data_IF_473149837414
#
_entry.id   IF_473149837414
#
_cell.length_a   1.000
_cell.length_b   1.000
_cell.length_c   1.000
_cell.angle_alpha   90.00
_cell.angle_beta   90.00
_cell.angle_gamma   90.00
#
_symmetry.space_group_name_H-M   'P 1'
#
loop_
_entity.id
_entity.type
_entity.pdbx_description
1 polymer ?
#
# COMPACT_ATOMS: atom_id res chain seq x y z
N UNK A 1 55.88 1.57 81.89
CA UNK A 1 54.96 -0.09 81.39
C UNK A 1 55.40 -0.33 80.16
N UNK A 2 55.57 -0.97 79.36
CA UNK A 2 55.77 -1.25 77.98
C UNK A 2 53.87 -1.65 77.38
N UNK A 3 53.71 -0.51 76.07
CA UNK A 3 52.27 -1.23 75.84
C UNK A 3 52.33 -2.32 75.17
N UNK A 4 51.17 -3.12 75.07
CA UNK A 4 51.08 -4.20 74.44
C UNK A 4 50.98 -4.50 73.07
N UNK A 5 51.79 -5.11 72.29
CA UNK A 5 52.27 -4.67 70.90
C UNK A 5 51.50 -6.08 70.30
N UNK A 6 50.50 -5.33 69.23
CA UNK A 6 49.24 -5.90 68.45
C UNK A 6 50.34 -6.45 67.09
N UNK A 7 49.83 -7.83 66.76
CA UNK A 7 50.52 -8.18 65.47
C UNK A 7 49.19 -8.82 64.76
N UNK A 8 49.08 -8.70 63.63
CA UNK A 8 48.11 -9.54 62.98
C UNK A 8 47.70 -8.62 61.53
N UNK A 9 47.01 -9.08 60.60
CA UNK A 9 46.67 -8.51 59.40
C UNK A 9 45.32 -7.57 60.13
N UNK A 10 45.14 -6.03 59.56
CA UNK A 10 44.00 -5.49 59.99
C UNK A 10 42.97 -5.35 59.22
N UNK A 11 43.64 -5.97 57.99
CA UNK A 11 42.59 -6.07 56.71
C UNK A 11 42.41 -7.66 56.29
N UNK A 12 40.90 -8.12 56.05
CA UNK A 12 40.78 -9.52 55.88
C UNK A 12 39.26 -9.59 55.08
N UNK A 13 40.08 -10.81 54.08
CA UNK A 13 38.17 -10.93 53.33
C UNK A 13 37.15 -11.23 53.64
N UNK A 14 36.04 -11.38 53.40
CA UNK A 14 34.73 -11.71 54.02
C UNK A 14 34.75 -13.40 53.53
N UNK A 15 34.78 -13.87 54.69
CA UNK A 15 34.89 -15.54 54.42
C UNK A 15 36.32 -16.39 55.44
N UNK A 16 37.25 -15.41 55.36
CA UNK A 16 38.53 -15.57 55.50
C UNK A 16 38.92 -16.02 56.62
N UNK A 17 40.12 -16.22 57.66
CA UNK A 17 39.86 -16.56 58.95
C UNK A 17 41.20 -15.35 59.27
N UNK A 18 40.37 -14.40 60.46
CA UNK A 18 41.36 -13.18 61.41
C UNK A 18 41.60 -13.75 62.27
N UNK A 19 43.55 -13.58 62.27
CA UNK A 19 44.13 -13.55 63.42
C UNK A 19 44.81 -12.40 63.75
N UNK A 20 44.39 -12.13 65.08
CA UNK A 20 45.34 -10.48 65.49
C UNK A 20 45.85 -11.31 67.21
N UNK A 21 47.03 -11.09 67.45
CA UNK A 21 48.28 -11.51 68.15
C UNK A 21 48.47 -10.46 69.33
N UNK A 22 47.92 -10.26 70.47
CA UNK A 22 48.86 -9.21 71.54
C UNK A 22 49.51 -9.92 72.26
N UNK A 23 50.88 -9.38 72.56
CA UNK A 23 51.74 -9.64 73.69
C UNK A 23 52.39 -8.81 74.37
N UNK A 24 53.21 -8.87 75.28
CA UNK A 24 53.49 -8.37 76.65
C UNK A 24 54.30 -8.61 77.13
N UNK A 25 55.68 -7.97 77.20
CA UNK A 25 56.97 -8.45 78.25
C UNK A 25 56.25 -8.38 79.44
N UNK A 26 56.61 -9.12 80.75
CA UNK A 26 55.97 -9.06 81.88
C UNK A 26 56.51 -10.45 82.90
N UNK A 27 57.09 -9.92 84.03
CA UNK A 27 56.89 -11.34 84.62
C UNK A 27 56.55 -11.22 86.39
N UNK A 28 55.78 -11.94 86.78
CA UNK A 28 55.30 -13.07 85.95
C UNK A 28 53.99 -12.72 84.76
N UNK A 29 53.90 -13.84 83.96
CA UNK A 29 53.05 -13.21 82.52
C UNK A 29 51.83 -12.78 82.99
N UNK A 30 51.47 -11.54 82.35
CA UNK A 30 50.61 -10.53 82.27
C UNK A 30 49.26 -11.82 81.51
N UNK A 31 48.00 -11.27 81.86
CA UNK A 31 46.83 -11.40 81.71
C UNK A 31 46.40 -11.08 80.46
N UNK A 32 46.14 -11.34 79.53
CA UNK A 32 45.75 -10.80 78.08
C UNK A 32 44.46 -10.77 77.80
N UNK A 33 43.46 -9.90 77.51
CA UNK A 33 42.02 -10.15 76.95
C UNK A 33 41.70 -9.26 75.77
N UNK A 34 41.24 -9.87 74.77
CA UNK A 34 40.65 -8.85 73.96
C UNK A 34 38.89 -9.05 74.08
N UNK A 35 38.27 -7.71 73.12
CA UNK A 35 37.33 -7.67 72.89
C UNK A 35 37.11 -6.62 71.89
N UNK A 36 36.23 -6.66 71.09
CA UNK A 36 35.57 -5.86 70.22
C UNK A 36 34.72 -5.00 70.95
N UNK A 37 35.24 -3.58 70.29
CA UNK A 37 34.22 -2.23 70.60
C UNK A 37 32.85 -2.41 70.14
N UNK A 38 32.01 -2.25 70.42
CA UNK A 38 30.96 -2.07 70.14
C UNK A 38 30.18 -1.08 69.84
N UNK A 39 29.54 -0.55 68.42
CA UNK A 39 29.12 0.51 68.74
C UNK A 39 27.42 0.87 69.24
N UNK A 40 27.15 -0.64 69.38
CA UNK A 40 25.96 -0.62 70.02
C UNK A 40 25.85 -1.59 71.22
N UNK A 41 25.50 -1.33 72.80
CA UNK A 41 25.86 -1.89 73.42
C UNK A 41 25.08 -3.00 74.33
N UNK A 42 23.97 -3.40 73.09
CA UNK A 42 23.40 -4.88 73.31
C UNK A 42 24.03 -5.93 72.50
N UNK A 43 24.58 -5.89 71.61
CA UNK A 43 25.69 -7.32 70.71
C UNK A 43 26.94 -7.61 71.65
N UNK A 44 26.26 -8.81 73.13
CA UNK A 44 27.38 -9.47 73.39
C UNK A 44 28.39 -10.39 72.45
N UNK A 45 28.49 -10.30 71.38
CA UNK A 45 29.31 -11.06 70.69
C UNK A 45 30.76 -11.39 71.24
N UNK A 46 30.64 -12.12 72.55
CA UNK A 46 31.65 -12.70 73.32
C UNK A 46 32.91 -13.68 72.50
N UNK A 47 34.15 -13.09 72.94
CA UNK A 47 35.34 -14.35 72.47
C UNK A 47 36.11 -14.01 74.11
N UNK A 48 36.08 -14.29 75.27
CA UNK A 48 37.21 -14.29 75.73
C UNK A 48 38.03 -15.51 75.64
N UNK A 49 39.48 -15.13 74.91
CA UNK A 49 40.41 -15.76 75.06
C UNK A 49 41.22 -15.87 76.53
N UNK A 50 41.21 -16.98 77.17
CA UNK A 50 42.19 -16.99 78.42
C UNK A 50 43.69 -17.15 77.38
N UNK A 51 45.06 -17.14 78.31
CA UNK A 51 46.10 -17.46 78.09
C UNK A 51 47.18 -17.04 78.63
N UNK A 52 48.14 -17.97 79.41
CA UNK A 52 48.77 -17.82 80.55
C UNK A 52 50.44 -17.81 80.18
N UNK A 53 50.77 -16.95 79.31
CA UNK A 53 52.23 -17.01 78.27
C UNK A 53 52.65 -15.19 78.43
N UNK A 54 51.81 -14.36 78.51
CA UNK A 54 51.97 -13.15 78.09
C UNK A 54 52.01 -12.93 77.07
N UNK A 55 50.86 -13.57 75.84
CA UNK A 55 51.21 -13.40 74.48
C UNK A 55 49.21 -14.44 74.10
N UNK A 56 48.78 -13.33 73.59
CA UNK A 56 46.94 -14.25 73.22
C UNK A 56 47.06 -13.77 71.79
N UNK A 57 46.14 -14.79 70.79
CA UNK A 57 46.01 -14.43 69.53
C UNK A 57 43.90 -14.92 69.30
N UNK A 58 43.63 -13.66 69.55
CA UNK A 58 42.28 -13.92 68.95
C UNK A 58 42.42 -14.16 67.49
N UNK A 59 41.44 -15.44 66.92
CA UNK A 59 41.08 -16.10 65.81
C UNK A 59 39.61 -15.68 66.02
N UNK A 60 39.20 -15.02 64.28
CA UNK A 60 37.94 -15.15 64.47
C UNK A 60 37.91 -16.20 62.89
N UNK A 61 37.15 -17.10 63.24
CA UNK A 61 37.32 -18.35 61.30
C UNK A 61 35.87 -17.46 60.90
N UNK A 62 36.08 -17.50 59.41
CA UNK A 62 34.90 -17.40 58.73
C UNK A 62 34.43 -16.18 58.96
N UNK A 63 35.19 -14.56 59.00
CA UNK A 63 35.16 -13.57 58.55
C UNK A 63 33.63 -13.00 57.86
N UNK A 64 32.86 -12.32 58.99
CA UNK A 64 31.72 -11.26 57.85
C UNK A 64 31.99 -9.96 58.22
N UNK A 65 31.20 -9.04 57.14
CA UNK A 65 30.87 -7.72 57.60
C UNK A 65 30.54 -7.16 58.92
N UNK A 66 30.40 -7.61 59.80
CA UNK A 66 29.86 -7.54 60.90
C UNK A 66 31.37 -7.43 61.78
N UNK A 67 32.15 -7.88 61.50
CA UNK A 67 33.23 -8.39 62.64
C UNK A 67 34.30 -7.38 62.02
N UNK A 68 33.91 -6.32 61.14
CA UNK A 68 34.85 -4.98 61.28
C UNK A 68 34.24 -4.11 62.48
N UNK A 69 35.78 -3.50 62.45
CA UNK A 69 35.43 -2.23 63.75
C UNK A 69 36.39 -2.57 64.60
N UNK A 70 36.76 -2.09 65.74
CA UNK A 70 37.92 -1.26 67.07
C UNK A 70 38.11 -2.10 67.87
N UNK A 71 38.81 -3.49 68.20
CA UNK A 71 39.14 -4.55 68.92
C UNK A 71 40.55 -3.65 69.94
N UNK A 72 40.05 -4.12 71.21
CA UNK A 72 41.15 -3.44 72.39
C UNK A 72 41.36 -5.25 72.87
N UNK A 73 43.33 -4.80 72.97
CA UNK A 73 43.45 -5.67 73.65
C UNK A 73 44.00 -5.08 74.93
N UNK A 74 43.40 -5.58 75.93
CA UNK A 74 44.33 -5.65 77.34
C UNK A 74 44.78 -6.57 78.58
N UNK A 75 46.29 -6.00 78.51
CA UNK A 75 47.05 -6.81 79.66
C UNK A 75 46.78 -6.37 81.39
N UNK A 76 46.73 -7.47 81.86
CA UNK A 76 46.16 -6.80 83.36
C UNK A 76 47.77 -7.62 83.51
N UNK A 77 48.20 -6.88 84.83
CA UNK A 77 49.49 -7.79 85.53
C UNK A 77 49.87 -7.17 86.70
N UNK A 78 49.65 -7.98 87.88
CA UNK A 78 48.96 -7.45 89.48
C UNK A 78 48.33 -6.50 89.45
N UNK A 79 48.54 -5.50 90.17
CA UNK A 79 47.92 -4.29 90.12
C UNK A 79 47.83 -3.06 89.02
N UNK A 80 48.27 -3.72 87.68
CA UNK A 80 48.59 -2.22 86.74
C UNK A 80 47.86 -3.13 85.37
N UNK A 81 47.33 -2.23 85.06
CA UNK A 81 46.28 -2.39 83.57
C UNK A 81 46.84 -1.72 82.03
N UNK A 82 47.10 -2.73 81.44
CA UNK A 82 47.89 -1.32 79.73
C UNK A 82 46.61 -1.88 78.38
N UNK A 83 46.71 -0.92 77.68
CA UNK A 83 45.66 -1.61 76.87
C UNK A 83 46.34 -0.86 75.17
N UNK A 84 45.78 -1.30 74.20
CA UNK A 84 46.15 -1.32 73.00
C UNK A 84 44.32 -1.60 72.07
N UNK A 85 44.97 -0.43 70.45
CA UNK A 85 43.87 -0.77 70.29
C UNK A 85 44.19 -1.10 68.77
N UNK A 86 43.41 -1.88 68.00
CA UNK A 86 43.20 -2.40 66.68
C UNK A 86 42.32 -2.26 66.03
N UNK A 87 42.47 -1.15 64.44
CA UNK A 87 40.93 -1.39 63.51
C UNK A 87 41.08 -2.33 62.19
N UNK A 88 39.61 -3.21 63.01
CA UNK A 88 39.70 -4.20 61.60
C UNK A 88 39.05 -3.67 60.52
N UNK A 89 39.30 -3.84 59.25
CA UNK A 89 38.22 -4.03 58.51
C UNK A 89 37.95 -5.22 57.39
N UNK A 90 37.09 -5.48 57.07
CA UNK A 90 36.18 -6.61 56.15
C UNK A 90 36.07 -5.97 55.10
N UNK A 91 37.02 -6.80 53.97
CA UNK A 91 36.91 -6.34 52.58
C UNK A 91 35.68 -7.11 51.94
N UNK A 92 34.58 -6.89 51.18
CA UNK A 92 33.96 -7.47 50.57
C UNK A 92 33.45 -6.80 49.61
N UNK A 93 32.90 -8.09 48.40
CA UNK A 93 32.02 -7.53 46.84
C UNK A 93 31.25 -8.03 46.39
N UNK A 94 30.01 -7.11 46.51
CA UNK A 94 28.72 -8.30 46.43
C UNK A 94 28.46 -8.29 44.93
N UNK A 95 27.54 -8.62 43.99
CA UNK A 95 27.21 -8.81 42.23
C UNK A 95 26.55 -7.13 41.81
N UNK A 96 27.37 -6.58 40.98
CA UNK A 96 26.33 -5.03 40.67
C UNK A 96 25.15 -5.29 40.14
N UNK A 97 24.05 -4.56 40.58
CA UNK A 97 22.80 -4.42 40.14
C UNK A 97 22.80 -2.86 39.67
N UNK A 98 21.77 -3.72 38.10
CA UNK A 98 21.74 -2.56 37.07
C UNK A 98 20.19 -2.35 37.29
N UNK A 99 19.86 -0.55 37.36
CA UNK A 99 18.37 -0.55 37.49
C UNK A 99 18.33 0.53 36.28
N UNK A 100 17.01 0.33 35.64
CA UNK A 100 16.80 1.23 34.78
C UNK A 100 15.69 1.06 33.26
N UNK A 101 15.35 1.83 32.41
CA UNK A 101 14.79 1.40 31.29
C UNK A 101 15.58 0.59 30.20
N UNK A 102 14.99 -0.57 29.82
CA UNK A 102 15.40 -1.42 28.41
C UNK A 102 15.76 -1.22 27.83
N UNK A 103 13.99 -0.53 27.44
CA UNK A 103 13.11 -0.28 26.21
C UNK A 103 13.35 1.34 26.36
N UNK A 104 13.73 2.39 25.42
CA UNK A 104 13.76 3.42 24.97
C UNK A 104 13.56 4.04 23.81
N UNK A 105 12.66 5.17 23.27
CA UNK A 105 12.52 5.46 21.87
C UNK A 105 13.46 6.41 21.65
N UNK A 106 13.76 6.29 19.91
CA UNK A 106 14.76 6.96 19.62
C UNK A 106 14.81 8.46 19.85
N UNK A 107 15.36 9.87 20.03
CA UNK A 107 15.34 10.61 20.37
C UNK A 107 15.13 11.11 21.86
N UNK A 108 14.59 10.06 22.85
CA UNK A 108 14.88 10.39 24.33
C UNK A 108 15.87 9.96 24.79
N UNK A 109 16.05 10.01 26.94
CA UNK A 109 17.30 10.09 27.26
C UNK A 109 17.43 8.55 27.95
N UNK A 110 18.38 7.75 27.63
CA UNK A 110 18.60 6.43 28.35
C UNK A 110 19.08 6.90 29.63
N UNK A 111 18.76 6.52 30.66
CA UNK A 111 19.41 6.15 32.22
C UNK A 111 19.61 4.91 32.90
N UNK A 112 20.58 4.41 32.76
CA UNK A 112 21.01 3.11 34.35
C UNK A 112 21.91 3.22 35.03
N UNK A 113 21.92 2.87 36.12
CA UNK A 113 22.16 3.33 37.11
C UNK A 113 22.91 2.07 37.62
N UNK A 114 23.88 1.15 38.08
CA UNK A 114 24.98 0.29 38.79
C UNK A 114 25.00 0.53 39.81
N UNK A 115 24.65 0.00 40.68
CA UNK A 115 25.07 0.16 42.22
C UNK A 115 25.75 -1.25 42.75
N UNK A 116 26.36 -1.26 43.56
CA UNK A 116 27.76 -2.48 44.20
C UNK A 116 27.80 -2.40 46.05
N UNK A 117 27.47 -3.07 46.56
CA UNK A 117 27.49 -2.82 48.13
C UNK A 117 29.13 -3.68 47.66
N UNK A 118 29.88 -3.17 48.31
CA UNK A 118 31.16 -3.18 48.28
C UNK A 118 32.31 -2.36 49.64
N UNK A 119 32.85 -3.18 50.48
CA UNK A 119 33.89 -2.37 51.33
C UNK A 119 35.35 -2.57 51.21
N UNK A 120 36.35 -1.90 51.07
CA UNK A 120 36.38 0.05 50.57
C UNK A 120 35.21 -0.22 49.11
N UNK A 121 34.38 0.68 48.72
CA UNK A 121 34.01 1.20 48.14
C UNK A 121 34.22 0.94 46.58
N UNK A 122 33.88 -0.18 45.68
CA UNK A 122 34.35 -0.68 44.30
C UNK A 122 34.01 0.63 43.05
N UNK A 123 35.05 0.82 42.45
CA UNK A 123 35.20 1.54 41.15
C UNK A 123 34.12 0.99 39.96
N UNK A 124 32.80 1.55 39.75
CA UNK A 124 32.73 1.36 38.89
C UNK A 124 32.67 1.62 37.50
N UNK A 125 32.62 0.61 36.42
CA UNK A 125 32.87 0.97 34.95
C UNK A 125 32.12 0.79 34.14
N UNK A 126 31.25 1.53 33.16
CA UNK A 126 30.29 0.94 32.04
C UNK A 126 30.95 0.63 30.73
N UNK A 127 30.82 -0.26 30.02
CA UNK A 127 31.09 -1.21 28.92
C UNK A 127 30.41 -1.30 28.21
N UNK A 128 30.62 -0.60 26.79
CA UNK A 128 29.48 -1.15 25.19
C UNK A 128 30.58 -2.34 24.99
N UNK A 129 30.39 -3.02 24.11
CA UNK A 129 30.88 -3.99 23.55
C UNK A 129 31.63 -4.18 21.90
N UNK A 130 30.01 -2.99 21.32
CA UNK A 130 30.56 -3.10 20.46
C UNK A 130 31.49 -1.20 19.84
N UNK A 131 31.84 -0.45 20.61
CA UNK A 131 32.50 0.26 20.62
C UNK A 131 33.66 0.13 21.78
N UNK A 132 35.30 0.04 20.38
CA UNK A 132 36.53 0.54 21.13
C UNK A 132 36.90 0.92 22.19
N UNK A 133 36.15 2.07 22.23
CA UNK A 133 35.98 3.04 23.96
C UNK A 133 35.33 2.71 24.66
N UNK A 134 36.10 2.41 25.90
CA UNK A 134 35.89 2.76 27.13
C UNK A 134 35.02 3.98 27.59
N UNK A 135 33.67 3.61 27.37
CA UNK A 135 32.84 4.88 28.24
C UNK A 135 33.71 4.91 29.52
N UNK A 136 34.38 6.01 29.70
CA UNK A 136 34.08 6.83 30.89
C UNK A 136 33.20 7.23 31.17
N UNK A 137 31.82 7.23 31.74
CA UNK A 137 30.99 7.80 31.93
C UNK A 137 30.40 7.34 33.62
N UNK A 138 31.22 8.42 34.06
CA UNK A 138 31.72 7.65 35.64
C UNK A 138 32.41 8.90 36.57
N UNK A 139 32.14 10.21 37.29
CA UNK A 139 33.42 10.81 37.54
C UNK A 139 34.15 9.99 38.14
N UNK A 140 35.19 10.60 38.07
CA UNK A 140 36.53 10.37 38.49
C UNK A 140 36.97 11.48 39.77
N UNK A 141 35.79 11.84 40.17
CA UNK A 141 35.64 12.49 41.45
C UNK A 141 35.13 12.13 42.78
N UNK A 142 34.81 10.66 42.86
CA UNK A 142 34.09 10.26 44.40
C UNK A 142 35.37 9.22 44.41
N UNK A 143 36.34 9.76 44.39
CA UNK A 143 37.13 8.82 45.69
C UNK A 143 36.86 9.13 46.92
N UNK A 144 35.90 10.15 47.08
CA UNK A 144 35.28 10.07 48.50
C UNK A 144 33.70 10.28 48.88
N UNK A 145 32.89 9.03 47.98
CA UNK A 145 32.00 9.24 48.39
C UNK A 145 31.06 7.77 48.75
N UNK A 146 30.87 7.67 49.61
CA UNK A 146 30.50 6.54 50.23
C UNK A 146 29.32 5.29 49.54
N UNK A 147 29.07 6.00 47.91
CA UNK A 147 27.60 5.15 47.25
C UNK A 147 27.34 4.25 46.26
N UNK A 148 28.96 3.76 46.15
CA UNK A 148 29.30 2.19 45.51
C UNK A 148 28.63 2.43 44.14
N UNK A 149 28.02 3.50 43.48
CA UNK A 149 26.85 3.85 42.31
C UNK A 149 27.30 4.49 41.32
N UNK A 150 26.98 3.96 39.98
CA UNK A 150 27.01 4.91 38.91
C UNK A 150 26.26 5.10 37.86
N UNK A 151 26.14 6.29 37.13
CA UNK A 151 24.92 6.35 36.15
C UNK A 151 25.61 6.83 34.81
N UNK A 152 24.99 5.94 33.88
CA UNK A 152 25.15 6.12 32.44
C UNK A 152 23.98 6.85 31.91
N UNK A 153 24.37 8.25 31.17
CA UNK A 153 23.39 8.35 31.10
C UNK A 153 23.44 9.17 29.19
N UNK A 154 22.76 8.82 28.51
CA UNK A 154 22.72 9.20 26.74
C UNK A 154 21.44 9.90 26.59
N UNK A 155 21.76 11.23 25.71
CA UNK A 155 20.95 12.09 25.46
C UNK A 155 20.76 11.49 23.68
N UNK A 156 19.18 12.25 23.51
CA UNK A 156 19.12 11.87 22.17
C UNK A 156 19.38 10.42 21.28
N UNK A 157 18.87 9.60 22.08
CA UNK A 157 19.23 8.04 22.26
C UNK A 157 18.90 7.96 20.30
N UNK A 158 19.61 7.51 19.80
CA UNK A 158 19.78 6.77 18.16
C UNK A 158 19.78 4.72 18.01
N UNK A 159 19.37 4.27 17.22
CA UNK A 159 19.61 3.01 17.09
C UNK A 159 20.90 2.48 17.52
N UNK A 160 21.73 2.91 16.91
CA UNK A 160 23.63 2.93 17.17
C UNK A 160 23.23 2.49 19.17
N UNK A 161 22.67 3.10 19.85
CA UNK A 161 23.05 2.78 21.06
C UNK A 161 22.14 1.45 21.74
N UNK A 162 21.46 0.85 20.93
CA UNK A 162 21.12 -0.60 21.15
C UNK A 162 21.87 -1.04 20.97
N UNK A 163 22.12 -2.43 22.13
CA UNK A 163 22.89 -3.76 22.51
C UNK A 163 23.36 -3.84 23.85
N UNK A 164 24.23 -4.51 24.00
CA UNK A 164 24.43 -4.64 25.34
C UNK A 164 25.31 -3.98 26.26
N UNK A 165 25.02 -3.37 27.54
CA UNK A 165 25.67 -2.43 28.65
C UNK A 165 26.06 -3.41 29.48
N UNK A 166 27.72 -3.32 29.96
CA UNK A 166 28.17 -4.07 30.55
C UNK A 166 28.44 -2.94 31.67
N UNK A 167 27.94 -3.20 33.38
CA UNK A 167 28.71 -2.60 34.27
C UNK A 167 29.75 -3.33 34.62
N UNK A 168 31.35 -2.91 35.08
CA UNK A 168 32.12 -3.90 35.75
C UNK A 168 32.24 -3.13 37.29
N UNK A 169 32.04 -3.71 38.23
CA UNK A 169 32.77 -2.90 39.60
C UNK A 169 34.43 -3.82 39.76
N UNK A 170 35.24 -2.84 39.72
CA UNK A 170 36.81 -3.24 40.15
C UNK A 170 36.88 -2.44 41.70
N UNK A 171 37.31 -3.71 42.46
CA UNK A 171 37.53 -3.89 43.52
C UNK A 171 38.63 -4.56 44.49
N UNK A 172 40.16 -3.99 44.52
CA UNK A 172 40.93 -4.20 44.91
C UNK A 172 41.36 -5.14 43.61
N UNK A 173 41.65 -6.62 43.48
CA UNK A 173 42.53 -7.22 43.09
C UNK A 173 41.17 -8.27 42.06
N UNK A 174 39.97 -7.62 42.68
CA UNK A 174 38.57 -8.39 42.15
C UNK A 174 38.06 -8.03 40.97
N UNK A 175 37.47 -8.28 40.04
CA UNK A 175 36.47 -7.37 39.12
C UNK A 175 35.11 -8.38 39.17
N UNK A 176 34.14 -7.43 39.35
CA UNK A 176 32.58 -8.93 39.12
C UNK A 176 32.06 -7.53 38.10
N UNK A 177 31.07 -8.66 36.68
CA UNK A 177 30.40 -7.99 35.75
C UNK A 177 28.89 -8.27 35.95
N UNK A 178 28.10 -6.83 35.78
CA UNK A 178 26.95 -7.40 35.61
C UNK A 178 26.60 -6.79 34.06
N UNK A 179 25.27 -6.83 32.85
CA UNK A 179 24.87 -6.50 32.21
C UNK A 179 23.51 -6.66 31.70
N UNK A 180 22.65 -5.87 31.14
CA UNK A 180 21.53 -5.05 30.63
C UNK A 180 21.58 -5.65 29.03
N UNK A 181 20.62 -5.41 28.28
CA UNK A 181 20.43 -5.33 26.96
C UNK A 181 19.54 -4.25 26.83
N UNK A 182 19.68 -3.22 26.39
CA UNK A 182 19.04 -2.12 25.79
C UNK A 182 18.47 -1.52 24.15
N UNK A 183 17.33 -2.22 24.34
CA UNK A 183 16.62 -2.46 22.62
C UNK A 183 15.91 -0.33 22.30
N UNK A 184 16.81 -0.13 21.45
CA UNK A 184 16.09 1.41 21.01
C UNK A 184 15.01 0.98 19.96
N UNK A 185 13.84 2.02 20.45
CA UNK A 185 12.58 1.38 19.57
C UNK A 185 12.41 2.63 18.23
N UNK A 186 12.47 2.68 17.47
CA UNK A 186 11.56 3.32 16.28
C UNK A 186 10.88 3.48 15.51
N UNK A 187 10.18 3.94 14.44
CA UNK A 187 9.13 3.63 13.42
C UNK A 187 9.72 4.87 12.31
N UNK A 188 10.15 4.23 10.93
CA UNK A 188 10.74 5.12 9.63
C UNK A 188 9.30 5.25 8.60
N UNK A 189 9.36 6.35 8.49
CA UNK A 189 8.04 5.52 7.07
C UNK A 189 7.86 4.96 6.19
N UNK A 190 6.84 4.27 6.21
CA UNK A 190 6.58 3.88 5.07
C UNK A 190 6.96 3.55 3.39
N UNK A 191 7.19 2.59 2.79
CA UNK A 191 7.93 2.92 1.45
C UNK A 191 7.26 2.18 1.01
N UNK A 192 6.21 2.01 -0.51
CA UNK A 192 5.79 1.49 -1.42
C UNK A 192 6.42 0.98 -2.99
N UNK A 193 6.84 0.03 -3.16
CA UNK A 193 7.45 -0.29 -4.21
C UNK A 193 6.42 -1.13 -5.16
N UNK A 194 6.21 -1.45 -6.25
CA UNK A 194 5.73 -1.55 -7.97
C UNK A 194 5.06 -1.21 -8.54
N UNK A 195 4.66 -1.42 -9.83
CA UNK A 195 3.64 -0.99 -10.72
C UNK A 195 2.52 -0.69 -10.33
N UNK A 196 2.15 0.80 -10.40
CA UNK A 196 1.41 1.32 -10.42
C UNK A 196 0.02 1.28 -11.56
N UNK A 197 0.63 1.18 -12.10
CA UNK A 197 -0.30 1.13 -13.90
C UNK A 197 -0.13 -0.61 -14.63
N UNK A 198 -0.96 -1.42 -14.57
CA UNK A 198 -1.32 -2.70 -14.98
C UNK A 198 -1.88 -2.87 -15.81
N UNK A 199 -2.01 -3.96 -16.60
CA UNK A 199 -3.30 -4.00 -17.63
C UNK A 199 -3.67 -4.70 -16.95
N UNK A 200 -5.31 -5.01 -17.38
CA UNK A 200 -6.10 -6.39 -17.33
C UNK A 200 -5.48 -7.16 -17.68
N UNK A 201 -6.21 -8.50 -16.60
CA UNK A 201 -5.38 -9.77 -16.85
C UNK A 201 -4.03 -10.01 -16.40
N UNK A 202 -3.29 -9.28 -16.36
CA UNK A 202 -1.95 -9.06 -15.40
C UNK A 202 -1.89 -9.72 -13.89
N UNK A 203 -0.72 -8.83 -13.44
CA UNK A 203 -0.64 -9.52 -11.87
C UNK A 203 -0.44 -7.96 -11.23
N UNK A 204 -0.94 -7.29 -10.87
CA UNK A 204 -0.48 -6.37 -9.60
C UNK A 204 0.55 -7.00 -8.16
N UNK A 205 1.31 -6.45 -7.86
CA UNK A 205 2.52 -6.63 -7.34
C UNK A 205 2.99 -5.44 -6.61
N UNK A 206 2.67 -5.24 -5.32
CA UNK A 206 2.95 -3.99 -4.52
C UNK A 206 3.38 -4.63 -3.41
N UNK A 207 5.00 -3.78 -2.92
CA UNK A 207 5.61 -4.16 -1.49
C UNK A 207 5.47 -3.03 -0.88
N UNK A 208 5.24 -3.29 0.64
CA UNK A 208 5.31 -2.04 2.01
C UNK A 208 6.19 -2.46 2.70
N UNK A 209 7.15 -2.03 2.56
CA UNK A 209 7.99 -1.86 3.88
C UNK A 209 8.64 -0.43 4.92
N UNK A 210 8.60 -0.97 6.15
CA UNK A 210 9.18 0.16 6.90
C UNK A 210 10.31 -0.40 8.27
N UNK A 211 10.92 0.55 7.97
CA UNK A 211 12.06 0.24 9.11
C UNK A 211 12.09 0.31 10.02
N UNK A 212 11.51 -0.63 11.63
CA UNK A 212 11.03 0.00 12.60
C UNK A 212 11.89 -1.44 13.30
N UNK A 213 11.90 -1.04 14.58
CA UNK A 213 12.53 -2.08 15.95
C UNK A 213 11.33 -1.95 17.10
N UNK A 214 10.50 -2.77 17.69
CA UNK A 214 10.34 -4.09 17.40
C UNK A 214 9.89 -4.26 15.61
N UNK A 215 9.69 -4.97 14.79
CA UNK A 215 9.04 -5.18 13.15
C UNK A 215 7.62 -4.41 13.25
N UNK A 216 7.48 -3.79 12.59
CA UNK A 216 5.68 -3.56 12.46
C UNK A 216 5.16 -4.02 11.61
N UNK A 217 3.62 -4.31 11.97
CA UNK A 217 2.93 -4.80 12.02
C UNK A 217 2.24 -4.02 10.46
N UNK A 218 2.36 -4.56 9.08
CA UNK A 218 1.74 -4.18 7.76
C UNK A 218 0.67 -4.71 7.23
N UNK A 219 -0.42 -3.66 7.19
CA UNK A 219 -1.68 -4.55 6.58
C UNK A 219 -2.15 -3.69 5.56
N UNK A 220 -2.62 -3.99 4.41
CA UNK A 220 -3.37 -3.95 2.91
C UNK A 220 -4.53 -3.21 2.91
N UNK A 221 -4.88 -2.01 2.87
CA UNK A 221 -6.05 -1.64 2.54
C UNK A 221 -7.08 -1.04 1.84
N UNK A 222 -8.10 -1.27 0.77
CA UNK A 222 -8.04 -0.58 -0.41
C UNK A 222 -9.86 -0.04 -0.40
N UNK A 223 -9.72 0.99 0.17
CA UNK A 223 -11.07 1.59 0.53
C UNK A 223 -12.18 1.69 -0.41
N UNK A 224 -13.09 0.56 -0.63
CA UNK A 224 -14.16 0.40 -1.59
C UNK A 224 -15.28 0.53 -0.69
N UNK A 225 -16.22 0.96 -1.47
CA UNK A 225 -17.78 1.83 -0.61
C UNK A 225 -19.03 0.59 -0.22
N UNK A 226 -18.29 -0.51 -0.35
CA UNK A 226 -18.72 -1.75 0.34
C UNK A 226 -17.99 -3.04 0.30
N UNK A 227 -18.09 -3.48 1.57
CA UNK A 227 -18.23 -4.34 2.93
C UNK A 227 -16.65 -5.09 2.83
N UNK A 228 -15.43 -4.99 3.48
CA UNK A 228 -14.88 -6.43 3.41
C UNK A 228 -13.83 -6.70 2.64
N UNK A 229 -12.98 -5.97 2.14
CA UNK A 229 -11.26 -5.91 1.24
C UNK A 229 -11.26 -7.72 1.79
N UNK A 230 -11.23 -7.94 0.56
CA UNK A 230 -10.43 -9.53 0.63
C UNK A 230 -9.04 -9.05 0.54
N UNK A 231 -8.17 -8.79 1.75
CA UNK A 231 -7.13 -9.39 2.28
C UNK A 231 -6.45 -10.54 2.20
N UNK A 232 -5.89 -10.16 0.44
CA UNK A 232 -5.50 -11.48 0.38
C UNK A 232 -3.91 -11.07 0.70
N UNK A 233 -3.36 -11.65 1.86
CA UNK A 233 -2.51 -12.00 2.54
C UNK A 233 -2.58 -13.16 2.93
N UNK A 234 -2.27 -14.59 2.16
CA UNK A 234 -2.23 -15.44 2.33
C UNK A 234 -1.84 -15.62 3.79
N UNK A 235 -3.04 -16.96 3.75
CA UNK A 235 -2.74 -17.24 5.65
C UNK A 235 -1.33 -17.28 6.05
N UNK A 236 -1.03 -16.95 7.20
CA UNK A 236 0.08 -17.46 7.76
C UNK A 236 1.77 -16.74 7.23
N UNK A 237 1.63 -15.85 7.13
CA UNK A 237 2.91 -14.58 6.83
C UNK A 237 2.73 -13.97 8.69
N UNK A 238 3.06 -14.18 9.34
CA UNK A 238 3.39 -13.61 10.88
C UNK A 238 4.86 -13.13 9.87
N UNK A 239 4.87 -11.41 9.63
CA UNK A 239 5.91 -10.59 9.40
C UNK A 239 6.48 -10.11 10.45
N UNK A 240 7.15 -11.21 10.73
CA UNK A 240 8.63 -10.81 11.89
C UNK A 240 9.56 -9.92 11.02
N UNK A 241 9.15 -9.33 9.34
CA UNK A 241 10.42 -8.50 9.14
C UNK A 241 10.26 -7.35 8.85
N UNK A 242 8.89 -6.77 8.84
CA UNK A 242 8.67 -5.21 8.52
C UNK A 242 8.25 -5.06 7.00
N UNK A 243 7.96 -5.73 6.63
CA UNK A 243 7.66 -5.84 4.72
C UNK A 243 6.29 -6.31 4.57
N UNK A 244 5.29 -6.13 4.14
CA UNK A 244 3.95 -6.97 3.14
C UNK A 244 3.99 -6.75 1.86
N UNK A 245 3.76 -7.83 1.06
CA UNK A 245 3.83 -7.88 -0.24
C UNK A 245 1.69 -8.40 -0.63
N UNK A 246 1.20 -7.39 -1.59
CA UNK A 246 0.08 -7.49 -2.21
C UNK A 246 0.07 -7.82 -3.10
N UNK A 247 -0.36 -8.99 -3.42
CA UNK A 247 -0.22 -9.39 -4.99
C UNK A 247 -1.46 -9.64 -5.68
N UNK A 248 -2.20 -9.92 -6.46
CA UNK A 248 -3.45 -9.48 -7.09
C UNK A 248 -3.35 -10.52 -8.57
N UNK A 249 -4.25 -11.54 -8.69
CA UNK A 249 -3.52 -12.24 -9.85
C UNK A 249 -4.88 -11.74 -10.55
N UNK A 250 -5.07 -11.59 -12.24
CA UNK A 250 -5.92 -11.82 -13.13
C UNK A 250 -6.37 -10.83 -12.67
N UNK A 251 -5.68 -9.62 -12.91
CA UNK A 251 -6.05 -7.80 -12.66
C UNK A 251 -7.43 -7.40 -13.80
N UNK A 252 -8.42 -6.75 -12.98
CA UNK A 252 -9.72 -6.54 -13.17
C UNK A 252 -9.97 -4.88 -13.58
N UNK A 253 -10.83 -4.37 -14.18
CA UNK A 253 -10.74 -2.98 -13.71
C UNK A 253 -11.14 -2.15 -12.56
N UNK A 254 -11.98 -3.40 -11.70
CA UNK A 254 -12.31 -2.86 -10.27
C UNK A 254 -11.02 -2.95 -9.29
N UNK A 255 -10.34 -3.17 -9.66
CA UNK A 255 -8.52 -3.34 -8.90
C UNK A 255 -8.26 -2.45 -8.82
N UNK A 256 -8.60 -1.19 -9.92
CA UNK A 256 -8.14 0.14 -10.04
C UNK A 256 -8.43 1.05 -8.55
N UNK A 257 -7.89 1.87 -7.91
CA UNK A 257 -8.64 3.13 -6.75
C UNK A 257 -7.00 3.42 -6.37
N UNK A 258 -7.45 3.59 -4.71
CA UNK A 258 -6.29 3.88 -4.21
C UNK A 258 -6.18 2.90 -2.85
N UNK A 259 -4.80 2.08 -2.82
CA UNK A 259 -4.21 1.48 -1.86
C UNK A 259 -3.28 2.21 -0.58
N UNK A 260 -3.90 1.30 0.07
CA UNK A 260 -3.45 2.01 1.97
C UNK A 260 -2.88 0.75 2.25
N UNK A 261 -1.00 1.09 2.67
CA UNK A 261 -0.07 0.43 3.35
C UNK A 261 -0.43 1.10 4.72
N UNK A 262 -0.48 0.67 5.89
CA UNK A 262 -0.95 0.52 7.21
C UNK A 262 0.23 0.03 7.84
N UNK A 263 1.15 1.03 8.73
CA UNK A 263 1.86 0.13 9.38
C UNK A 263 1.48 0.01 11.00
N UNK A 264 1.05 -0.84 11.44
CA UNK A 264 1.22 -0.38 13.22
C UNK A 264 2.13 -0.98 13.90
N UNK A 265 2.75 -0.14 15.08
CA UNK A 265 4.22 -0.38 15.43
C UNK A 265 3.71 0.34 16.71
N UNK A 266 3.61 -0.68 17.72
CA UNK A 266 3.12 -0.68 19.23
C UNK A 266 2.03 0.48 19.07
N UNK A 267 2.23 1.50 19.91
CA UNK A 267 1.01 2.43 20.41
C UNK A 267 1.19 3.32 19.04
N UNK A 268 1.74 3.85 17.55
CA UNK A 268 1.60 4.34 16.74
C UNK A 268 1.40 3.90 15.59
N UNK A 269 0.42 4.14 14.61
CA UNK A 269 0.06 3.50 12.89
C UNK A 269 0.83 4.68 12.39
N UNK A 270 1.46 4.66 10.86
CA UNK A 270 1.31 4.99 10.15
C UNK A 270 0.82 4.99 9.10
N UNK A 271 0.39 5.78 7.89
CA UNK A 271 -0.42 5.14 6.78
C UNK A 271 0.38 5.77 5.26
N UNK A 272 1.09 5.39 4.41
CA UNK A 272 0.99 5.34 3.08
C UNK A 272 -0.08 5.16 2.04
N UNK A 273 -0.50 5.95 0.90
CA UNK A 273 -1.25 5.62 0.31
C UNK A 273 -0.32 5.28 -1.13
N UNK A 274 -1.30 4.29 -2.02
CA UNK A 274 -0.60 4.62 -3.59
C UNK A 274 -2.29 3.83 -4.83
N UNK A 275 -2.16 5.38 -6.09
CA UNK A 275 -3.08 4.93 -6.32
C UNK A 275 -2.66 4.01 -7.77
N UNK A 276 -3.60 2.93 -7.91
CA UNK A 276 -3.15 2.02 -8.73
C UNK A 276 -4.55 2.22 -10.18
N UNK A 277 -3.69 2.07 -11.17
CA UNK A 277 -4.83 2.62 -12.50
C UNK A 277 -4.39 1.05 -13.36
N UNK A 278 -5.86 0.28 -13.69
CA UNK A 278 -5.88 -0.61 -14.44
C UNK A 278 -6.20 -0.47 -15.56
N UNK A 279 -4.82 -0.32 -17.00
CA UNK A 279 -4.96 0.18 -18.18
C UNK A 279 -5.94 -1.39 -18.68
N UNK A 280 -7.40 -0.51 -19.69
CA UNK A 280 -7.76 -2.39 -20.27
C UNK A 280 -8.91 -1.24 -21.83
N UNK A 281 -8.88 -1.90 -22.36
CA UNK A 281 -9.96 -1.42 -23.36
C UNK A 281 -10.87 -2.31 -24.65
N UNK A 282 -12.37 -1.72 -24.05
CA UNK A 282 -12.72 -2.52 -24.97
C UNK A 282 -13.18 -2.80 -26.28
N UNK A 283 -14.78 -3.42 -26.95
CA UNK A 283 -14.69 -3.40 -28.68
C UNK A 283 -15.58 -1.55 -28.89
N UNK A 284 -15.44 -1.19 -29.47
CA UNK A 284 -16.17 0.07 -29.53
C UNK A 284 -17.47 -0.15 -30.26
N UNK A 285 -18.50 0.47 -29.53
CA UNK A 285 -19.73 0.40 -29.41
C UNK A 285 -20.56 1.46 -30.40
N UNK A 286 -21.08 1.31 -31.46
CA UNK A 286 -21.23 2.19 -32.66
C UNK A 286 -23.16 1.51 -32.06
N UNK A 287 -23.84 3.22 -32.03
CA UNK A 287 -25.28 3.11 -31.77
C UNK A 287 -25.71 4.25 -32.09
N UNK A 288 -26.99 4.03 -32.95
CA UNK A 288 -27.28 5.27 -33.93
C UNK A 288 -28.49 4.86 -35.07
N UNK A 289 -29.30 5.53 -35.61
CA UNK A 289 -30.11 5.02 -36.80
C UNK A 289 -29.54 4.41 -38.10
N UNK A 290 -29.59 3.63 -38.94
CA UNK A 290 -29.03 3.30 -39.63
C UNK A 290 -29.76 3.05 -40.71
N UNK A 291 -30.75 3.18 -40.85
CA UNK A 291 -31.75 3.57 -42.05
C UNK A 291 -32.51 4.72 -42.31
N UNK A 292 -32.21 5.77 -42.89
CA UNK A 292 -32.87 7.10 -42.96
C UNK A 292 -33.28 7.24 -44.10
N UNK A 293 -34.61 7.92 -44.85
CA UNK A 293 -34.98 8.81 -45.70
C UNK A 293 -33.87 9.67 -45.85
N UNK A 294 -33.94 10.20 -47.38
CA UNK A 294 -32.71 11.23 -48.00
C UNK A 294 -33.52 12.81 -46.97
N UNK A 295 -32.57 13.19 -47.00
CA UNK A 295 -33.49 14.47 -46.07
C UNK A 295 -33.34 14.95 -44.11
N UNK A 296 -33.28 13.91 -44.32
CA UNK A 296 -32.88 13.55 -42.57
C UNK A 296 -31.64 13.65 -42.02
N UNK A 297 -31.60 13.61 -40.87
CA UNK A 297 -30.12 13.88 -40.10
C UNK A 297 -29.58 12.48 -39.88
N UNK A 298 -28.46 11.85 -40.22
CA UNK A 298 -27.95 11.12 -39.77
C UNK A 298 -26.95 11.48 -38.51
N UNK A 299 -27.28 10.17 -37.14
CA UNK A 299 -26.13 10.77 -36.19
C UNK A 299 -26.29 9.87 -35.74
N UNK A 300 -24.87 9.29 -35.63
CA UNK A 300 -23.93 7.86 -35.33
C UNK A 300 -23.10 8.18 -34.02
N UNK A 301 -23.30 7.58 -32.98
CA UNK A 301 -22.12 7.72 -31.86
C UNK A 301 -21.29 6.45 -31.92
N UNK A 302 -19.72 6.64 -31.41
CA UNK A 302 -19.27 5.78 -31.23
C UNK A 302 -18.91 6.05 -30.21
N UNK A 303 -18.59 4.96 -29.25
CA UNK A 303 -18.33 4.94 -27.83
C UNK A 303 -17.58 3.72 -27.33
N UNK A 304 -16.03 4.43 -26.72
CA UNK A 304 -15.33 2.77 -26.23
C UNK A 304 -14.95 3.22 -24.61
N UNK A 305 -14.80 1.98 -23.90
CA UNK A 305 -15.25 2.18 -22.34
C UNK A 305 -13.35 1.49 -22.63
N UNK A 306 -12.60 2.43 -21.44
CA UNK A 306 -11.27 2.35 -22.23
C UNK A 306 -10.06 3.25 -20.71
N UNK A 307 -9.41 2.75 -20.68
CA UNK A 307 -8.55 3.38 -19.46
C UNK A 307 -6.93 3.69 -19.88
N UNK A 308 -6.48 4.35 -20.11
CA UNK A 308 -6.94 5.82 -20.35
C UNK A 308 -7.88 6.05 -21.40
N UNK A 309 -8.39 7.04 -21.90
CA UNK A 309 -9.50 7.62 -22.32
C UNK A 309 -9.20 6.94 -23.98
N UNK A 310 -9.42 6.28 -25.29
CA UNK A 310 -9.33 6.06 -26.44
C UNK A 310 -9.75 7.22 -27.44
N UNK A 311 -9.15 7.62 -28.30
CA UNK A 311 -8.76 8.91 -29.29
C UNK A 311 -10.22 8.03 -30.50
N UNK A 312 -11.11 8.62 -30.71
CA UNK A 312 -12.05 8.19 -31.93
C UNK A 312 -12.16 8.90 -32.93
N UNK A 313 -12.07 7.91 -33.90
CA UNK A 313 -12.03 8.62 -35.19
C UNK A 313 -12.89 7.67 -36.61
N UNK A 314 -13.70 8.75 -36.92
CA UNK A 314 -14.63 8.25 -38.24
C UNK A 314 -14.20 8.22 -39.35
N UNK A 315 -14.11 6.99 -40.47
CA UNK A 315 -13.60 6.75 -41.60
C UNK A 315 -15.05 6.85 -42.75
N UNK A 316 -15.49 7.13 -43.58
CA UNK A 316 -15.96 5.79 -44.82
C UNK A 316 -14.85 5.60 -45.55
N UNK A 317 -14.59 4.11 -46.20
CA UNK A 317 -13.85 4.11 -47.07
C UNK A 317 -13.69 4.69 -48.27
N UNK A 318 -15.24 5.01 -48.74
CA UNK A 318 -15.51 5.66 -50.13
C UNK A 318 -15.24 7.07 -50.57
N UNK A 319 -14.47 7.96 -49.16
CA UNK A 319 -14.32 9.22 -48.99
C UNK A 319 -12.86 8.88 -48.95
N UNK A 320 -12.05 9.84 -49.84
CA UNK A 320 -10.74 10.13 -49.50
C UNK A 320 -10.48 11.31 -47.95
N UNK A 321 -11.96 11.95 -47.63
CA UNK A 321 -11.53 12.57 -46.32
C UNK A 321 -12.24 12.45 -45.15
N UNK A 322 -11.33 12.77 -43.93
CA UNK A 322 -11.72 12.65 -42.70
C UNK A 322 -13.15 13.16 -42.59
N UNK A 323 -14.24 12.56 -42.34
CA UNK A 323 -15.60 13.25 -42.36
C UNK A 323 -16.02 14.02 -40.95
N UNK A 324 -16.58 15.05 -41.19
CA UNK A 324 -17.06 15.87 -40.19
C UNK A 324 -17.38 15.29 -38.89
N UNK A 325 -16.13 15.47 -37.87
CA UNK A 325 -16.14 14.73 -36.62
C UNK A 325 -16.82 15.80 -35.49
N UNK A 326 -17.77 15.48 -34.59
CA UNK A 326 -18.10 16.22 -33.35
C UNK A 326 -17.69 15.54 -32.77
N UNK A 327 -16.04 15.74 -31.99
CA UNK A 327 -15.56 14.98 -30.72
C UNK A 327 -16.51 15.38 -29.70
N UNK A 328 -16.93 15.12 -28.78
CA UNK A 328 -17.54 15.42 -27.79
C UNK A 328 -16.80 14.50 -26.43
N UNK A 329 -15.25 14.88 -26.87
CA UNK A 329 -14.67 14.48 -25.43
C UNK A 329 -15.25 15.21 -24.37
N UNK A 330 -16.25 14.58 -23.54
CA UNK A 330 -16.29 14.19 -22.06
C UNK A 330 -15.47 13.78 -21.57
N UNK A 331 -14.08 14.88 -21.09
CA UNK A 331 -13.19 14.25 -20.14
C UNK A 331 -13.27 13.67 -18.84
N UNK A 332 -14.32 13.58 -18.47
CA UNK A 332 -14.45 13.30 -17.66
C UNK A 332 -15.17 12.01 -16.94
N UNK A 333 -15.78 11.02 -17.84
CA UNK A 333 -15.93 9.60 -17.58
C UNK A 333 -15.10 8.70 -18.17
N UNK A 334 -14.33 8.86 -18.03
CA UNK A 334 -13.67 7.17 -18.76
C UNK A 334 -13.90 6.45 -19.69
N UNK A 335 -14.35 7.36 -21.07
CA UNK A 335 -15.18 6.84 -22.20
C UNK A 335 -14.82 7.95 -23.32
N UNK A 336 -14.25 7.30 -24.23
CA UNK A 336 -13.96 7.81 -25.63
C UNK A 336 -15.00 7.85 -26.14
N UNK A 337 -15.32 8.93 -26.40
CA UNK A 337 -16.89 9.22 -26.76
C UNK A 337 -16.75 10.11 -28.59
N UNK A 338 -17.19 9.73 -29.61
CA UNK A 338 -17.53 10.96 -30.57
C UNK A 338 -18.54 10.71 -31.65
N UNK A 339 -19.50 11.43 -32.31
CA UNK A 339 -20.55 11.48 -32.65
C UNK A 339 -20.27 12.18 -34.23
N UNK A 340 -20.44 11.65 -35.21
CA UNK A 340 -20.94 11.97 -36.32
C UNK A 340 -22.01 12.02 -37.18
N UNK A 341 -22.18 13.60 -37.10
CA UNK A 341 -23.72 14.35 -37.58
C UNK A 341 -23.50 14.71 -38.93
N UNK A 342 -24.13 14.12 -39.66
CA UNK A 342 -24.46 14.64 -40.92
C UNK A 342 -26.37 14.91 -41.38
N UNK A 343 -26.30 16.09 -41.55
CA UNK A 343 -27.41 17.02 -41.98
C UNK A 343 -28.10 16.83 -43.43
N UNK A 344 -28.72 16.58 -43.67
CA UNK A 344 -29.50 16.49 -45.17
C UNK A 344 -28.76 15.06 -45.71
N UNK A 345 -29.07 13.89 -45.35
CA UNK A 345 -28.24 13.21 -45.98
C UNK A 345 -28.85 13.02 -47.40
N UNK A 346 -27.82 12.57 -48.38
CA UNK A 346 -27.87 12.08 -49.96
C UNK A 346 -27.90 10.59 -50.04
N UNK A 347 -28.18 9.75 -51.13
CA UNK A 347 -28.03 8.72 -51.51
C UNK A 347 -26.32 7.69 -51.87
N UNK A 348 -25.63 8.88 -51.75
CA UNK A 348 -23.90 9.05 -51.34
C UNK A 348 -23.36 8.96 -50.09
N UNK A 349 -24.27 9.32 -49.26
CA UNK A 349 -24.08 8.83 -47.55
C UNK A 349 -24.53 7.87 -47.68
N UNK A 350 -24.95 6.68 -48.07
CA UNK A 350 -25.59 5.48 -48.08
C UNK A 350 -23.70 4.48 -48.04
N UNK A 351 -23.29 3.68 -47.35
CA UNK A 351 -21.79 2.69 -47.35
C UNK A 351 -21.99 2.30 -46.02
N UNK A 352 -20.26 1.87 -45.57
CA UNK A 352 -20.20 1.55 -44.37
C UNK A 352 -19.52 2.38 -43.79
N UNK A 353 -19.69 2.70 -42.69
CA UNK A 353 -18.59 3.40 -41.56
C UNK A 353 -18.20 2.96 -40.74
N UNK A 354 -16.75 3.37 -40.61
CA UNK A 354 -15.83 2.93 -39.74
C UNK A 354 -15.30 3.63 -38.17
N UNK A 355 -15.69 2.98 -37.53
CA UNK A 355 -15.24 3.83 -36.38
C UNK A 355 -13.93 3.39 -35.46
N UNK A 356 -13.09 3.94 -35.69
CA UNK A 356 -11.48 3.45 -35.08
C UNK A 356 -11.13 4.41 -34.01
N UNK A 357 -10.88 3.21 -32.89
CA UNK A 357 -10.49 3.80 -31.34
C UNK A 357 -9.28 3.35 -31.32
N UNK A 358 -8.30 4.60 -31.28
CA UNK A 358 -6.53 4.46 -30.92
C UNK A 358 -6.48 4.84 -29.28
N UNK A 359 -5.97 3.06 -28.70
CA UNK A 359 -5.29 3.39 -27.47
C UNK A 359 -4.32 2.87 -27.37
N UNK A 360 -3.11 3.83 -26.70
CA UNK A 360 -1.82 3.70 -26.63
C UNK A 360 -1.51 3.04 -27.87
N UNK A 361 -1.00 2.19 -28.23
CA UNK A 361 -0.30 1.37 -29.30
C UNK A 361 -0.94 0.78 -30.11
N UNK A 362 -2.41 0.65 -29.94
CA UNK A 362 -3.30 -0.44 -30.17
C UNK A 362 -4.72 0.15 -31.10
N UNK A 363 -4.95 -0.29 -32.28
CA UNK A 363 -6.03 0.52 -32.71
C UNK A 363 -7.39 -0.48 -33.02
N UNK A 364 -8.48 -0.64 -32.63
CA UNK A 364 -9.62 -1.42 -32.37
C UNK A 364 -10.41 -0.93 -33.36
N UNK A 365 -11.06 -1.55 -34.12
CA UNK A 365 -12.40 -0.78 -35.29
C UNK A 365 -13.56 -1.53 -35.38
N UNK A 366 -14.63 -0.83 -35.31
CA UNK A 366 -15.71 -1.02 -35.24
C UNK A 366 -16.47 -0.51 -36.60
N UNK A 367 -17.30 -1.30 -36.89
CA UNK A 367 -18.46 -0.59 -38.35
C UNK A 367 -19.50 -0.72 -38.23
N UNK A 368 -20.48 -0.25 -39.02
CA UNK A 368 -22.35 0.30 -39.26
C UNK A 368 -22.33 0.18 -40.74
N UNK A 369 -23.27 -0.25 -40.92
CA UNK A 369 -23.58 -0.12 -42.73
C UNK A 369 -25.00 0.58 -42.72
N UNK A 370 -24.53 2.16 -43.39
CA UNK A 370 -25.80 3.23 -43.20
C UNK A 370 -26.40 2.98 -44.75
N UNK A 371 -27.96 3.17 -44.77
CA UNK A 371 -29.11 2.78 -46.02
C UNK A 371 -29.77 4.22 -45.81
N UNK A 372 -29.82 4.93 -47.15
CA UNK A 372 -30.70 5.75 -47.29
C UNK A 372 -31.31 5.46 -48.40
N UNK A 373 -32.66 5.38 -47.96
CA UNK A 373 -33.88 5.47 -48.85
C UNK A 373 -34.34 6.83 -49.71
N UNK A 374 -34.25 6.31 -50.60
CA UNK A 374 -35.04 7.34 -51.42
C UNK A 374 -36.19 7.10 -52.82
N UNK A 375 -37.18 7.74 -52.76
CA UNK A 375 -38.09 7.21 -53.89
C UNK A 375 -38.08 8.96 -55.07
N UNK A 376 -37.77 9.33 -56.19
CA UNK A 376 -38.14 10.00 -57.28
C UNK A 376 -39.07 10.25 -58.17
N UNK A 377 -39.71 11.03 -58.51
CA UNK A 377 -40.89 11.44 -59.31
C UNK A 377 -40.71 10.18 -60.57
N UNK A 378 -41.68 9.33 -60.85
CA UNK A 378 -41.55 8.51 -61.79
C UNK A 378 -41.68 9.27 -63.11
N UNK A 379 -40.97 8.59 -64.26
CA UNK A 379 -40.93 8.92 -65.36
C UNK A 379 -41.50 8.12 -66.78
N UNK A 380 -42.92 8.17 -67.05
CA UNK A 380 -42.87 8.09 -68.21
C UNK A 380 -42.31 8.21 -69.42
N UNK A 381 -41.88 7.55 -70.20
CA UNK A 381 -41.66 7.09 -71.33
C UNK A 381 -41.93 5.86 -72.29
N UNK A 382 -42.81 6.76 -73.76
CA UNK A 382 -43.31 5.81 -74.72
C UNK A 382 -43.66 6.76 -75.60
N UNK A 383 -44.48 6.13 -76.78
CA UNK A 383 -44.70 7.45 -77.74
C UNK A 383 -46.61 7.88 -77.34
N UNK A 384 -47.22 8.27 -77.24
CA UNK A 384 -48.45 8.95 -76.43
C UNK A 384 -49.21 8.95 -77.56
N UNK A 385 -49.06 8.57 -79.10
CA UNK A 385 -49.55 9.06 -80.45
C UNK A 385 -49.32 7.84 -80.98
N UNK A 386 -50.33 6.96 -81.03
CA UNK A 386 -50.51 5.68 -81.70
C UNK A 386 -51.49 5.10 -83.01
N UNK A 387 -51.39 4.92 -83.58
CA UNK A 387 -52.03 4.63 -84.68
C UNK A 387 -52.88 3.21 -84.39
N UNK A 388 -54.75 3.40 -84.85
CA UNK A 388 -54.99 2.29 -84.98
C UNK A 388 -54.76 1.06 -85.43
N UNK A 389 -54.25 -0.11 -84.66
CA UNK A 389 -53.78 -1.16 -85.27
C UNK A 389 -52.20 -1.51 -84.94
N UNK A 390 -51.79 -0.74 -84.28
CA UNK A 390 -50.46 -0.97 -83.75
C UNK A 390 -49.96 -0.54 -82.28
N UNK A 391 -48.89 -1.39 -81.80
CA UNK A 391 -48.91 -1.63 -80.38
C UNK A 391 -48.25 -0.54 -79.85
N UNK A 392 -48.98 -0.06 -78.36
CA UNK A 392 -48.95 1.02 -77.58
C UNK A 392 -47.81 0.41 -76.35
N UNK A 393 -46.83 0.73 -76.30
CA UNK A 393 -45.36 0.54 -75.42
C UNK A 393 -45.67 1.86 -74.34
N UNK A 394 -45.68 1.71 -73.17
CA UNK A 394 -45.13 2.86 -71.76
C UNK A 394 -44.79 2.33 -70.82
N UNK A 395 -43.46 2.64 -70.61
CA UNK A 395 -42.26 2.63 -69.90
C UNK A 395 -42.57 3.78 -68.66
N UNK A 396 -43.09 3.01 -67.76
CA UNK A 396 -42.63 4.10 -66.34
C UNK A 396 -41.58 3.34 -65.78
N UNK A 397 -40.53 4.24 -65.33
CA UNK A 397 -39.50 4.00 -64.49
C UNK A 397 -39.08 4.64 -63.16
N UNK A 398 -38.92 4.46 -62.50
CA UNK A 398 -38.84 5.15 -61.11
C UNK A 398 -37.23 4.91 -60.25
N UNK A 399 -36.53 5.95 -60.28
CA UNK A 399 -35.22 6.21 -59.46
C UNK A 399 -35.97 5.91 -57.48
N UNK A 400 -35.20 4.93 -57.23
CA UNK A 400 -35.68 4.50 -55.87
C UNK A 400 -34.83 3.52 -55.30
N UNK A 401 -34.66 3.12 -53.77
CA UNK A 401 -34.00 3.11 -53.00
C UNK A 401 -34.77 2.41 -51.99
N UNK A 402 -34.93 1.17 -51.22
CA UNK A 402 -35.14 -0.33 -52.48
C UNK A 402 -35.82 0.11 -53.51
N UNK A 403 -35.76 -0.39 -54.33
CA UNK A 403 -36.88 -0.79 -55.74
C UNK A 403 -38.28 -0.69 -55.24
N UNK A 404 -38.80 0.62 -56.08
CA UNK A 404 -40.15 0.45 -56.19
C UNK A 404 -40.95 -0.35 -56.53
N UNK A 405 -41.92 -0.68 -56.43
CA UNK A 405 -43.22 -1.71 -57.46
C UNK A 405 -44.08 -0.74 -58.03
N UNK A 406 -43.83 -0.99 -59.34
CA UNK A 406 -44.95 0.06 -60.34
C UNK A 406 -46.23 -0.37 -60.44
N UNK A 407 -47.18 -0.27 -60.71
CA UNK A 407 -48.69 -0.24 -60.82
C UNK A 407 -48.69 0.35 -61.81
N UNK A 408 -49.37 -0.05 -62.91
CA UNK A 408 -50.19 0.72 -64.44
C UNK A 408 -51.89 0.31 -64.03
N UNK A 409 -52.10 1.91 -64.67
CA UNK A 409 -54.11 1.85 -64.28
C UNK A 409 -54.55 2.91 -65.66
N UNK A 410 -55.85 2.27 -65.64
CA UNK A 410 -56.11 3.42 -66.93
C UNK A 410 -57.17 3.94 -65.92
N UNK A 411 -57.18 5.48 -66.37
CA UNK A 411 -58.25 6.05 -65.88
C UNK A 411 -59.44 6.39 -66.52
N UNK A 412 -60.76 5.80 -66.25
CA UNK A 412 -62.10 5.58 -66.78
C UNK A 412 -62.66 6.51 -66.82
N UNK A 413 -63.45 7.54 -67.29
CA UNK A 413 -64.44 8.54 -67.16
C UNK A 413 -65.89 7.90 -66.85
N UNK A 414 -65.88 6.65 -66.53
CA UNK A 414 -67.05 5.48 -65.64
C UNK A 414 -66.58 4.75 -64.93
N UNK A 415 -66.87 5.04 -63.52
CA UNK A 415 -66.61 4.62 -62.10
C UNK A 415 -66.85 2.72 -62.20
N UNK A 416 -67.74 2.60 -62.98
CA UNK A 416 -68.53 1.26 -62.74
C UNK A 416 -68.00 0.53 -64.19
N UNK A 417 -67.02 0.36 -64.80
CA UNK A 417 -66.01 -0.31 -65.65
C UNK A 417 -64.98 -0.68 -65.39
N UNK A 418 -64.68 -2.09 -65.14
CA UNK A 418 -63.61 -2.43 -64.38
C UNK A 418 -63.19 -2.85 -65.78
N UNK A 419 -62.08 -1.50 -66.57
CA UNK A 419 -61.39 -1.47 -67.74
C UNK A 419 -59.77 -1.92 -67.28
N UNK A 420 -59.56 -3.34 -67.32
CA UNK A 420 -58.36 -4.04 -67.79
C UNK A 420 -57.34 -3.47 -66.36
N UNK A 421 -56.88 -4.04 -65.50
CA UNK A 421 -55.89 -4.19 -64.15
C UNK A 421 -54.49 -4.58 -65.29
N UNK A 422 -54.10 -3.39 -66.03
CA UNK A 422 -52.33 -4.67 -66.75
C UNK A 422 -51.67 -4.51 -65.56
N UNK A 423 -51.58 -5.80 -64.68
CA UNK A 423 -50.70 -6.16 -63.46
C UNK A 423 -49.07 -6.22 -64.44
N UNK A 424 -48.34 -5.18 -64.75
CA UNK A 424 -47.12 -5.46 -64.97
C UNK A 424 -46.21 -5.21 -63.91
N UNK A 425 -46.06 -6.23 -62.96
CA UNK A 425 -45.35 -6.14 -61.94
C UNK A 425 -43.63 -5.98 -61.69
N UNK A 426 -43.58 -5.16 -62.21
CA UNK A 426 -41.67 -5.24 -61.55
C UNK A 426 -40.78 -4.37 -60.97
N UNK A 427 -40.17 -4.36 -60.45
CA UNK A 427 -39.12 -3.47 -59.70
C UNK A 427 -38.42 -2.50 -60.02
N UNK A 428 -38.80 -1.27 -59.89
CA UNK A 428 -37.88 -0.21 -60.46
C UNK A 428 -38.28 0.13 -61.98
N UNK A 429 -38.95 -0.67 -62.82
CA UNK A 429 -39.05 -0.49 -64.19
C UNK A 429 -40.36 -0.66 -64.74
N UNK A 430 -41.59 -0.59 -64.96
CA UNK A 430 -42.59 -1.45 -65.52
C UNK A 430 -42.93 -0.69 -66.97
N UNK A 431 -43.28 -1.57 -68.09
CA UNK A 431 -43.86 -1.17 -69.32
C UNK A 431 -45.29 -1.97 -69.53
N UNK A 432 -46.25 -1.06 -69.60
CA UNK A 432 -47.60 -1.33 -70.07
C UNK A 432 -47.56 -1.57 -71.81
N UNK A 433 -47.65 -2.53 -72.59
CA UNK A 433 -47.74 -3.25 -73.37
C UNK A 433 -49.77 -3.19 -73.83
N UNK A 434 -50.25 -2.59 -74.77
CA UNK A 434 -50.90 -2.85 -75.29
C UNK A 434 -50.84 -3.37 -76.87
N UNK A 435 -51.09 -4.76 -77.39
CA UNK A 435 -51.22 -5.24 -79.07
C UNK A 435 -51.76 -4.62 -79.07
N UNK A 436 -52.40 -4.19 -80.80
CA UNK A 436 -53.53 -3.85 -81.63
C UNK A 436 -54.62 -3.03 -81.04
N UNK A 437 -54.04 -1.75 -80.66
CA UNK A 437 -54.54 -0.63 -79.84
C UNK A 437 -55.86 0.24 -80.82
N UNK A 438 -56.99 -0.14 -79.91
CA UNK A 438 -58.26 0.66 -80.92
C UNK A 438 -58.48 1.93 -79.86
N UNK A 439 -59.59 2.84 -80.64
CA UNK A 439 -60.21 4.03 -80.12
C UNK A 439 -60.35 4.18 -78.76
N UNK A 440 -60.63 2.57 -78.24
CA UNK A 440 -61.15 3.18 -76.77
C UNK A 440 -59.78 2.84 -75.81
N UNK A 441 -58.71 2.36 -76.63
CA UNK A 441 -57.52 2.75 -75.04
C UNK A 441 -57.15 4.17 -74.95
N UNK A 442 -57.30 5.32 -76.50
CA UNK A 442 -57.35 6.52 -75.80
C UNK A 442 -57.80 6.88 -74.32
N UNK A 443 -57.12 8.03 -73.67
CA UNK A 443 -57.52 8.40 -72.22
C UNK A 443 -56.15 8.43 -71.55
N UNK A 444 -56.76 8.50 -70.20
CA UNK A 444 -55.29 9.26 -69.31
C UNK A 444 -55.03 8.12 -68.52
N UNK A 445 -53.82 7.81 -68.59
CA UNK A 445 -53.24 5.97 -67.75
C UNK A 445 -52.19 7.08 -66.38
N UNK A 446 -52.24 6.40 -65.39
CA UNK A 446 -51.33 6.55 -64.16
C UNK A 446 -50.68 5.52 -64.38
N UNK A 447 -49.30 5.49 -63.63
CA UNK A 447 -48.38 4.88 -63.15
C UNK A 447 -47.94 5.18 -61.76
N UNK A 448 -48.46 4.23 -61.10
CA UNK A 448 -48.37 4.05 -58.88
C UNK A 448 -46.96 3.97 -58.98
N UNK A 449 -45.81 4.38 -58.31
CA UNK A 449 -44.87 3.86 -57.67
C UNK A 449 -44.61 3.79 -56.28
N UNK A 450 -44.79 2.77 -55.63
CA UNK A 450 -45.04 1.99 -54.23
C UNK A 450 -44.04 1.82 -53.78
N UNK A 451 -43.45 2.85 -52.46
CA UNK A 451 -42.11 3.02 -51.96
C UNK A 451 -42.12 3.13 -50.90
N UNK A 452 -41.89 1.60 -50.39
CA UNK A 452 -42.03 1.56 -48.87
C UNK A 452 -43.59 2.05 -48.32
N UNK A 453 -43.75 3.05 -47.50
CA UNK A 453 -44.64 3.74 -46.89
C UNK A 453 -45.61 4.46 -47.52
N UNK A 454 -44.35 5.03 -48.79
CA UNK A 454 -44.82 6.41 -50.24
C UNK A 454 -45.17 5.92 -50.73
N UNK A 455 -46.35 6.43 -52.12
CA UNK A 455 -46.83 6.05 -52.81
C UNK A 455 -46.77 7.69 -53.66
N UNK A 456 -46.08 7.77 -55.20
CA UNK A 456 -45.76 8.75 -56.07
C UNK A 456 -46.59 7.92 -57.48
N UNK A 457 -46.88 8.98 -58.22
CA UNK A 457 -47.46 8.91 -59.30
C UNK A 457 -47.27 9.87 -60.12
N UNK A 458 -47.28 9.27 -61.78
CA UNK A 458 -47.04 10.20 -62.68
C UNK A 458 -48.43 9.87 -63.64
N UNK A 459 -48.59 10.73 -64.58
CA UNK A 459 -49.55 10.27 -65.33
C UNK A 459 -49.18 10.73 -66.93
N UNK A 460 -49.69 9.75 -68.10
CA UNK A 460 -49.43 10.40 -69.34
C UNK A 460 -51.08 10.28 -70.14
N UNK A 461 -51.09 10.97 -70.81
CA UNK A 461 -52.26 10.75 -72.19
C UNK A 461 -52.27 10.42 -72.89
N UNK A 462 -53.01 9.32 -73.59
CA UNK A 462 -52.67 8.47 -74.81
C UNK A 462 -53.90 9.17 -75.63
N UNK A 463 -53.07 9.43 -76.93
CA UNK A 463 -54.42 9.32 -78.20
C UNK A 463 -54.29 8.30 -79.44
N UNK A 464 -55.38 7.61 -79.45
CA UNK A 464 -55.50 6.86 -81.02
C UNK A 464 -55.50 7.54 -81.72
N UNK A 465 -55.27 7.59 -83.09
CA UNK A 465 -55.51 8.33 -85.02
C UNK A 465 -55.73 7.03 -85.21
N UNK A 466 -57.47 7.45 -86.03
CA UNK A 466 -57.35 6.85 -86.98
C UNK A 466 -56.81 6.12 -88.23
N UNK A 467 -56.92 5.18 -88.90
CA UNK A 467 -55.70 4.59 -89.84
C UNK A 467 -55.74 5.95 -91.18
#
# INVERSE_FOLDING_TARGET
SRKPLIIGNTTVKEGDVLNLTCSVESFPPALIVWKKLSTNPNLHSGTYLYNDTGSATLTIPNVTAQHSGQYICTAKHLNTTVTSYVSVTVTYLRQPLIIGNTTVKEGDVLNLTCSVDSIPPALIVWKKPSSNTNLHIGTDTDLHNDTGSAALVIQNVTAEHSGRYICAAKHLDATLTSYVSVTVTYLRQPLIIGNTTVKEGDVLNLTCSVDSIPPALIVWKKPSSNTNLHIVTDTDLHNDTGSAALVIQNVTAEHSGRYICAAKHLDATLTLYVDVTVTYKRRPLIAGNTTLNEGNVLNLTCSVDSIPPALIVWKKPSSNTNLHIVTDTDLHNDTGSAALVIQNVTAEHSGRYICAAKHLDATLTSYVSVTVTYSRKPLIIGNTTVKEGDVLNLTCSVESFPPALIVWKKLSTNPNLHSGTYLYNDTGSATLTIPNVTAQHSGQYICTAKHLNTTVTSYVSVTVTCK
#
